data_IF_073289559005
#
_entry.id   IF_073289559005
#
_cell.length_a   1.000
_cell.length_b   1.000
_cell.length_c   1.000
_cell.angle_alpha   90.00
_cell.angle_beta   90.00
_cell.angle_gamma   90.00
#
_symmetry.space_group_name_H-M   'P 1'
#
loop_
_entity.id
_entity.type
_entity.pdbx_description
1 polymer ?
#
# COMPACT_ATOMS: atom_id res chain seq x y z
N UNK A 1 10.29 0.54 20.05
CA UNK A 1 9.24 -0.23 19.78
C UNK A 1 8.58 1.52 20.48
N UNK A 2 6.91 1.46 19.53
CA UNK A 2 6.45 2.15 19.73
C UNK A 2 4.52 1.76 20.48
N UNK A 3 4.41 2.45 21.70
CA UNK A 3 3.07 2.13 22.32
C UNK A 3 2.53 3.07 22.24
N UNK A 4 0.81 2.44 22.02
CA UNK A 4 -0.33 3.55 21.11
C UNK A 4 -1.45 3.23 22.05
N UNK A 5 -2.00 3.81 22.39
CA UNK A 5 -2.90 4.18 23.30
C UNK A 5 -4.33 5.02 22.36
N UNK A 6 -5.27 3.71 22.42
CA UNK A 6 -6.80 4.65 21.17
C UNK A 6 -7.53 4.20 22.53
N UNK A 7 -7.89 5.65 22.48
CA UNK A 7 -9.06 6.36 23.33
C UNK A 7 -10.46 6.46 22.85
N UNK A 8 -11.45 6.25 23.17
CA UNK A 8 -12.87 6.68 23.37
C UNK A 8 -13.46 6.09 22.18
N UNK A 9 -12.98 4.58 21.99
CA UNK A 9 -13.81 3.44 21.24
C UNK A 9 -15.59 3.22 21.32
N UNK A 10 -16.06 3.11 20.73
CA UNK A 10 -17.48 2.67 20.74
C UNK A 10 -17.54 1.63 21.24
N UNK A 11 -17.96 1.54 22.00
CA UNK A 11 -18.69 -0.42 22.61
C UNK A 11 -18.54 -1.11 22.15
N UNK A 12 -19.70 -0.61 20.86
CA UNK A 12 -20.14 -1.88 20.08
C UNK A 12 -19.03 -1.81 18.55
N UNK A 13 -18.32 -1.23 18.29
CA UNK A 13 -17.17 -1.16 17.61
C UNK A 13 -15.96 -2.44 18.26
N UNK A 14 -15.40 -2.14 19.32
CA UNK A 14 -14.86 -2.76 20.60
C UNK A 14 -15.45 -4.33 20.47
N UNK A 15 -16.70 -4.14 20.43
CA UNK A 15 -17.03 -6.05 20.55
C UNK A 15 -17.07 -6.21 19.25
N UNK A 16 -17.46 -5.61 18.44
CA UNK A 16 -16.93 -6.30 17.00
C UNK A 16 -15.16 -7.06 16.61
N UNK A 17 -14.82 -6.03 17.30
CA UNK A 17 -12.90 -6.19 17.13
C UNK A 17 -12.66 -7.46 18.38
N UNK A 18 -13.04 -7.50 19.10
CA UNK A 18 -13.10 -8.61 20.20
C UNK A 18 -13.07 -9.73 19.32
N UNK A 19 -14.41 -9.85 19.34
CA UNK A 19 -15.22 -11.26 18.28
C UNK A 19 -13.95 -11.45 16.89
N UNK A 20 -14.10 -10.48 16.33
CA UNK A 20 -12.83 -11.27 15.08
C UNK A 20 -11.36 -11.79 15.84
N UNK A 21 -11.10 -10.86 16.64
CA UNK A 21 -9.47 -11.50 17.36
C UNK A 21 -10.05 -13.39 17.94
N UNK A 22 -10.92 -13.27 18.70
CA UNK A 22 -11.52 -14.28 19.10
C UNK A 22 -11.69 -15.88 18.17
N UNK A 23 -12.37 -14.92 16.46
CA UNK A 23 -12.38 -15.76 15.62
C UNK A 23 -11.01 -15.92 14.62
N UNK A 24 -10.11 -15.45 15.18
CA UNK A 24 -9.00 -15.65 14.43
C UNK A 24 -8.21 -16.17 15.37
N UNK A 25 -8.55 -16.80 16.79
CA UNK A 25 -7.59 -16.97 17.97
C UNK A 25 -6.35 -16.54 18.47
N UNK A 26 -6.77 -15.00 18.55
CA UNK A 26 -5.97 -14.25 18.77
C UNK A 26 -6.28 -12.69 20.13
N UNK A 27 -5.53 -12.85 20.48
CA UNK A 27 -6.10 -11.65 21.56
C UNK A 27 -6.12 -10.64 21.01
N UNK A 28 -6.90 -9.52 21.79
CA UNK A 28 -7.36 -8.28 21.06
C UNK A 28 -6.19 -7.39 20.65
N UNK A 29 -4.88 -7.18 21.41
CA UNK A 29 -3.87 -6.36 21.38
C UNK A 29 -3.22 -6.94 20.14
N UNK A 30 -3.07 -8.38 19.76
CA UNK A 30 -2.56 -8.88 19.16
C UNK A 30 -2.78 -9.10 17.61
N UNK A 31 -4.23 -9.16 17.22
CA UNK A 31 -5.02 -8.66 16.21
C UNK A 31 -5.08 -7.42 15.79
N UNK A 32 -5.42 -6.44 17.01
CA UNK A 32 -5.40 -4.79 16.41
C UNK A 32 -3.42 -4.31 16.13
N UNK A 33 -2.33 -4.78 16.72
CA UNK A 33 -1.65 -4.60 16.06
C UNK A 33 -0.75 -5.30 15.06
N UNK A 34 -1.38 -6.40 14.25
CA UNK A 34 -1.29 -7.10 13.11
C UNK A 34 -2.17 -6.12 12.02
N UNK A 35 -3.28 -5.59 12.22
CA UNK A 35 -4.23 -4.92 11.83
C UNK A 35 -3.37 -3.63 11.21
N UNK A 36 -2.57 -2.81 12.38
CA UNK A 36 -2.32 -1.28 12.34
C UNK A 36 -0.93 -1.41 11.66
N UNK A 37 -0.17 -2.57 11.34
CA UNK A 37 0.96 -3.12 10.67
C UNK A 37 0.39 -3.39 9.20
N UNK A 38 -0.66 -3.99 9.21
CA UNK A 38 -1.09 -3.62 7.38
C UNK A 38 -1.56 -2.42 7.20
N UNK A 39 -2.17 -1.85 8.04
CA UNK A 39 -2.44 -0.34 7.65
C UNK A 39 -1.03 0.24 7.26
N UNK A 40 -0.20 0.43 7.84
CA UNK A 40 1.06 1.42 7.68
C UNK A 40 1.76 0.84 6.79
N UNK A 41 1.56 -1.08 6.37
CA UNK A 41 2.63 -1.09 5.12
C UNK A 41 1.69 -1.16 3.62
N UNK A 42 0.49 -0.68 3.97
CA UNK A 42 -0.29 -0.90 2.69
C UNK A 42 -0.37 0.70 2.20
N UNK A 43 0.62 1.03 1.34
CA UNK A 43 0.41 2.56 0.65
C UNK A 43 -0.89 2.81 0.45
N UNK A 44 -1.16 3.89 0.99
CA UNK A 44 -2.59 4.65 0.19
C UNK A 44 -2.28 4.74 -1.20
N UNK A 45 -3.17 5.28 -2.11
CA UNK A 45 -3.39 5.39 -3.37
C UNK A 45 -2.50 6.98 -3.71
N UNK A 46 -2.87 7.90 -2.67
CA UNK A 46 -1.93 9.33 -2.84
C UNK A 46 -0.46 9.28 -2.86
N UNK A 47 0.22 8.08 -2.15
CA UNK A 47 1.61 7.38 -1.84
C UNK A 47 1.55 6.67 -2.90
N UNK A 48 0.83 5.96 -3.39
CA UNK A 48 1.30 4.92 -4.49
C UNK A 48 1.87 6.33 -5.57
N UNK A 49 0.41 6.72 -6.13
CA UNK A 49 0.51 7.69 -7.15
C UNK A 49 1.97 8.82 -7.23
N UNK A 50 2.15 8.91 -5.77
CA UNK A 50 3.52 10.34 -5.94
C UNK A 50 5.02 9.23 -6.19
N UNK A 51 4.78 7.95 -5.32
CA UNK A 51 5.69 6.89 -5.83
C UNK A 51 6.09 6.67 -7.05
N UNK A 52 4.97 6.57 -7.92
CA UNK A 52 4.99 6.51 -9.66
C UNK A 52 5.30 7.97 -10.19
N UNK A 53 5.21 8.85 -9.52
CA UNK A 53 5.60 9.95 -9.97
C UNK A 53 6.71 10.16 -9.94
N UNK A 54 7.46 10.52 -8.59
CA UNK A 54 8.68 10.55 -8.64
C UNK A 54 9.77 9.26 -9.28
N UNK A 55 9.54 7.96 -9.91
CA UNK A 55 10.09 6.91 -10.21
C UNK A 55 10.25 7.92 -12.28
N UNK A 56 9.02 8.33 -12.50
CA UNK A 56 9.06 8.77 -13.36
C UNK A 56 9.52 10.32 -14.05
N UNK A 57 10.11 11.15 -12.53
CA UNK A 57 10.94 12.34 -12.63
C UNK A 57 12.27 12.13 -12.61
N UNK A 58 12.77 10.90 -11.90
CA UNK A 58 13.84 10.21 -11.91
C UNK A 58 14.43 9.75 -13.08
N UNK A 59 13.74 9.07 -14.18
CA UNK A 59 13.90 7.98 -14.53
C UNK A 59 12.70 8.44 -15.98
N UNK A 60 12.26 9.27 -16.61
CA UNK A 60 11.28 9.42 -17.63
C UNK A 60 10.82 8.18 -18.77
N UNK A 61 11.69 7.43 -18.59
CA UNK A 61 12.28 6.42 -20.01
C UNK A 61 12.01 6.91 -21.17
N UNK A 62 12.01 5.89 -22.27
CA UNK A 62 12.29 6.88 -23.53
C UNK A 62 11.04 7.80 -23.84
N UNK A 63 10.06 8.02 -23.00
CA UNK A 63 8.80 8.60 -22.91
C UNK A 63 7.75 7.73 -23.82
N UNK A 64 6.43 7.85 -23.22
CA UNK A 64 5.53 6.88 -24.19
C UNK A 64 5.24 7.26 -25.27
N UNK A 65 6.01 8.44 -25.99
CA UNK A 65 5.40 9.38 -27.36
C UNK A 65 5.74 8.02 -28.71
N UNK A 66 4.96 8.27 -29.63
CA UNK A 66 4.92 7.68 -30.72
C UNK A 66 6.02 7.46 -31.31
N UNK A 67 6.93 8.51 -31.43
CA UNK A 67 8.90 8.03 -32.27
C UNK A 67 9.37 7.35 -31.29
N UNK A 68 9.21 7.34 -29.91
CA UNK A 68 10.10 6.49 -29.22
C UNK A 68 9.77 4.76 -29.35
N UNK A 69 7.75 4.46 -29.24
CA UNK A 69 7.36 3.39 -29.90
C UNK A 69 7.94 2.65 -31.01
N UNK A 70 8.11 3.50 -32.20
CA UNK A 70 8.62 3.66 -33.50
C UNK A 70 9.78 3.35 -33.59
N UNK A 71 10.63 3.56 -32.85
CA UNK A 71 12.27 3.15 -32.42
C UNK A 71 12.12 1.74 -31.82
N UNK A 72 11.81 1.52 -31.04
CA UNK A 72 11.78 0.36 -30.10
C UNK A 72 11.36 -0.82 -31.28
N UNK A 73 9.94 -0.53 -31.96
CA UNK A 73 9.69 -1.48 -33.25
C UNK A 73 10.47 -2.21 -33.85
N UNK A 74 11.20 -0.83 -34.78
CA UNK A 74 12.34 -0.57 -35.73
C UNK A 74 13.71 -1.80 -35.32
N UNK A 75 14.07 -1.69 -33.84
CA UNK A 75 15.33 -2.40 -33.31
C UNK A 75 14.76 -3.72 -33.04
N UNK A 76 13.34 -4.00 -32.22
CA UNK A 76 13.11 -5.36 -32.22
C UNK A 76 13.08 -6.54 -33.52
N UNK A 77 13.19 -5.53 -34.46
CA UNK A 77 12.97 -5.98 -36.34
C UNK A 77 13.86 -6.61 -36.98
N UNK A 78 15.20 -5.23 -36.60
CA UNK A 78 16.23 -5.43 -36.74
C UNK A 78 17.14 -6.47 -36.17
N UNK A 79 16.79 -7.19 -35.61
CA UNK A 79 17.46 -8.71 -34.57
C UNK A 79 16.49 -9.39 -35.16
#
# INVERSE_FOLDING_TARGET
MATIQIRDVPDEDAEVLRRRAESAGMSLQAYMRQELIRVARTRTKAEALAAIRDALDRDPGPGGDSDSILGALRETRDE
#
